data_IF_376721787734
#
_entry.id   IF_376721787734
#
_cell.length_a   1.000
_cell.length_b   1.000
_cell.length_c   1.000
_cell.angle_alpha   90.00
_cell.angle_beta   90.00
_cell.angle_gamma   90.00
#
_symmetry.space_group_name_H-M   'P 1'
#
loop_
_entity.id
_entity.type
_entity.pdbx_description
1 polymer ?
#
# COMPACT_ATOMS: atom_id res chain seq x y z
N UNK A 1 28.85 37.18 10.49
CA UNK A 1 28.43 35.68 10.29
C UNK A 1 28.18 35.22 9.50
N UNK A 2 28.62 34.76 8.01
CA UNK A 2 27.72 34.40 6.59
C UNK A 2 27.30 32.91 6.85
N UNK A 3 26.02 32.89 6.81
CA UNK A 3 25.54 31.40 6.58
C UNK A 3 25.80 30.92 5.25
N UNK A 4 26.94 30.02 5.05
CA UNK A 4 26.83 29.38 4.43
C UNK A 4 26.87 27.56 4.70
N UNK A 5 25.32 27.72 4.33
CA UNK A 5 24.58 26.32 4.04
C UNK A 5 24.76 25.71 2.93
N UNK A 6 25.31 24.82 3.07
CA UNK A 6 24.72 23.54 2.19
C UNK A 6 24.22 23.46 0.87
N UNK A 7 25.27 24.08 0.04
CA UNK A 7 24.83 23.43 -1.08
C UNK A 7 25.73 21.86 -2.08
N UNK A 8 24.27 21.11 -1.70
CA UNK A 8 24.55 19.52 -1.69
C UNK A 8 23.74 19.65 -3.54
N UNK A 9 24.09 19.65 -4.76
CA UNK A 9 24.17 19.60 -5.82
C UNK A 9 24.01 18.18 -5.88
N UNK A 10 22.56 17.47 -5.96
CA UNK A 10 22.12 16.24 -6.36
C UNK A 10 22.44 16.16 -7.52
N UNK A 11 23.85 15.47 -8.10
CA UNK A 11 23.87 15.37 -9.31
C UNK A 11 23.32 14.25 -10.06
N UNK A 12 22.46 14.57 -10.90
CA UNK A 12 21.75 13.95 -11.90
C UNK A 12 22.98 12.85 -12.71
N UNK A 13 23.21 11.69 -11.95
CA UNK A 13 23.62 10.59 -13.31
C UNK A 13 23.22 10.63 -13.72
N UNK A 14 23.71 10.63 -14.98
CA UNK A 14 22.67 10.70 -17.07
C UNK A 14 22.71 8.87 -17.15
N UNK A 15 21.52 8.38 -16.78
CA UNK A 15 21.45 7.00 -17.35
C UNK A 15 21.31 7.01 -18.73
N UNK A 16 21.72 6.12 -19.68
CA UNK A 16 21.31 6.02 -20.79
C UNK A 16 20.92 4.28 -20.95
N UNK A 17 19.48 4.17 -20.72
CA UNK A 17 19.05 2.65 -20.89
C UNK A 17 19.29 2.31 -22.86
N UNK A 18 20.25 1.81 -22.68
CA UNK A 18 20.22 1.03 -24.17
C UNK A 18 19.26 -0.29 -24.00
N UNK A 19 18.33 -0.10 -24.56
CA UNK A 19 17.19 -1.30 -24.63
C UNK A 19 17.62 -2.68 -25.45
N UNK A 20 18.87 -3.30 -25.36
CA UNK A 20 18.46 -4.71 -26.09
C UNK A 20 17.43 -5.52 -25.61
N UNK A 21 16.89 -6.02 -26.81
CA UNK A 21 15.56 -7.13 -26.75
C UNK A 21 15.99 -8.28 -26.74
N UNK A 22 16.73 -9.77 -25.68
CA UNK A 22 16.66 -10.67 -25.87
C UNK A 22 15.60 -11.49 -25.88
N UNK A 23 15.17 -12.52 -26.38
CA UNK A 23 14.40 -13.78 -25.62
C UNK A 23 14.80 -14.84 -26.31
N UNK A 24 15.29 -15.36 -24.86
CA UNK A 24 15.93 -16.74 -24.86
C UNK A 24 14.73 -18.14 -24.56
N UNK A 25 14.43 -18.69 -25.40
CA UNK A 25 13.72 -19.75 -25.15
C UNK A 25 14.75 -20.56 -24.54
N UNK A 26 14.40 -21.33 -23.11
CA UNK A 26 14.72 -22.67 -22.60
C UNK A 26 14.76 -23.84 -23.60
N UNK A 27 16.21 -23.91 -24.37
CA UNK A 27 16.06 -25.77 -24.88
C UNK A 27 15.85 -26.12 -23.98
N UNK A 28 14.98 -27.32 -23.96
CA UNK A 28 15.00 -28.26 -22.61
C UNK A 28 14.00 -29.44 -23.42
N UNK A 29 14.66 -30.71 -22.64
CA UNK A 29 14.14 -32.04 -23.89
C UNK A 29 12.64 -32.51 -23.28
N UNK A 30 12.01 -32.44 -24.42
CA UNK A 30 10.73 -33.28 -23.93
C UNK A 30 10.51 -34.02 -22.76
N UNK A 31 9.76 -33.34 -21.78
CA UNK A 31 8.71 -34.43 -20.48
C UNK A 31 8.05 -33.81 -20.74
N UNK A 32 6.37 -34.44 -21.67
CA UNK A 32 5.38 -33.81 -21.12
C UNK A 32 4.82 -33.58 -19.55
N UNK A 33 4.70 -32.98 -19.06
CA UNK A 33 3.88 -32.70 -17.67
C UNK A 33 4.37 -31.24 -17.00
N UNK A 34 5.27 -30.36 -16.98
CA UNK A 34 5.91 -29.29 -16.78
C UNK A 34 5.00 -28.31 -17.81
N UNK A 35 4.04 -27.43 -17.10
CA UNK A 35 3.83 -26.11 -17.94
C UNK A 35 5.36 -25.47 -18.07
N UNK A 36 5.39 -25.07 -19.72
CA UNK A 36 6.09 -24.05 -20.19
C UNK A 36 6.57 -23.13 -19.25
N UNK A 37 8.32 -23.02 -18.64
CA UNK A 37 7.95 -22.17 -17.55
C UNK A 37 8.02 -20.68 -18.16
N UNK A 38 7.02 -19.61 -16.81
CA UNK A 38 6.73 -18.32 -17.59
C UNK A 38 8.38 -17.84 -18.34
N UNK A 39 7.69 -17.25 -19.16
CA UNK A 39 8.61 -16.24 -20.17
C UNK A 39 8.92 -15.32 -19.66
N UNK A 40 10.51 -15.80 -19.66
CA UNK A 40 11.45 -14.26 -18.47
C UNK A 40 11.64 -12.94 -19.39
N UNK A 41 11.49 -11.83 -19.34
CA UNK A 41 11.90 -10.91 -19.87
C UNK A 41 13.08 -10.45 -19.61
N UNK A 42 14.64 -10.00 -19.89
CA UNK A 42 15.64 -9.38 -20.17
C UNK A 42 16.07 -8.35 -20.39
N UNK A 43 15.95 -7.22 -19.72
CA UNK A 43 16.24 -5.85 -19.48
C UNK A 43 17.88 -5.50 -19.64
N UNK A 44 18.63 -5.57 -20.63
CA UNK A 44 19.87 -5.21 -20.26
C UNK A 44 19.66 -3.48 -19.83
N UNK A 45 21.21 -3.14 -18.66
CA UNK A 45 21.39 -2.05 -18.48
C UNK A 45 22.61 -1.46 -18.29
N UNK A 46 23.28 -0.27 -18.83
CA UNK A 46 24.24 -0.21 -19.12
C UNK A 46 25.01 0.95 -18.36
N UNK A 47 25.63 1.02 -17.48
CA UNK A 47 25.63 2.71 -16.81
C UNK A 47 27.05 2.90 -17.64
N UNK A 48 26.97 4.53 -18.37
CA UNK A 48 27.51 4.88 -19.23
C UNK A 48 28.11 5.77 -18.69
N UNK A 49 27.79 6.74 -17.71
CA UNK A 49 28.61 7.51 -16.71
C UNK A 49 30.22 7.76 -16.17
N UNK A 50 30.48 8.77 -15.54
CA UNK A 50 32.20 8.55 -15.18
C UNK A 50 31.37 8.42 -13.15
N UNK A 51 32.22 7.62 -12.95
CA UNK A 51 31.26 7.54 -11.02
C UNK A 51 32.49 7.40 -10.41
N UNK A 52 32.07 8.32 -9.21
CA UNK A 52 32.80 8.44 -8.07
C UNK A 52 33.46 6.88 -7.10
N UNK A 53 34.34 6.88 -6.46
CA UNK A 53 34.81 5.38 -5.84
C UNK A 53 33.54 5.47 -4.60
N UNK A 54 33.85 4.01 -4.69
CA UNK A 54 32.79 3.59 -3.18
C UNK A 54 31.68 2.64 -4.03
N UNK A 55 30.77 2.30 -2.77
CA UNK A 55 29.67 2.15 -2.91
C UNK A 55 28.44 3.35 -3.80
N UNK A 56 27.82 2.98 -4.96
CA UNK A 56 27.03 3.82 -5.52
C UNK A 56 25.45 3.14 -6.04
N UNK A 57 24.55 3.99 -5.23
CA UNK A 57 23.26 3.95 -5.43
C UNK A 57 22.43 3.97 -6.54
N UNK A 58 22.11 2.30 -7.36
CA UNK A 58 21.77 2.73 -8.64
C UNK A 58 20.12 2.99 -8.59
N UNK A 59 19.61 3.99 -9.32
CA UNK A 59 17.91 3.89 -9.30
C UNK A 59 17.65 4.32 -10.66
N UNK A 60 16.82 3.08 -11.57
CA UNK A 60 16.53 2.97 -13.03
C UNK A 60 14.66 2.90 -12.75
N UNK A 61 14.01 3.97 -13.19
CA UNK A 61 12.55 3.90 -13.60
C UNK A 61 12.40 3.14 -14.30
N UNK A 62 11.52 2.30 -14.59
CA UNK A 62 11.13 1.33 -15.68
C UNK A 62 9.48 1.41 -15.73
N UNK A 63 8.87 1.60 -17.45
CA UNK A 63 7.91 1.36 -17.39
C UNK A 63 7.07 -0.86 -18.00
N UNK A 64 7.01 -1.25 -16.88
CA UNK A 64 7.28 -2.85 -17.52
C UNK A 64 6.26 -3.07 -18.60
N UNK A 65 5.10 -2.04 -18.24
CA UNK A 65 4.21 -2.61 -19.06
C UNK A 65 4.71 -1.95 -20.54
N UNK A 66 5.18 -0.67 -20.68
CA UNK A 66 5.58 -0.38 -22.54
C UNK A 66 6.91 -1.17 -22.49
N UNK A 67 7.93 -2.32 -21.38
CA UNK A 67 8.62 -3.36 -22.20
C UNK A 67 7.80 -4.54 -23.01
N UNK A 68 6.70 -5.05 -22.10
CA UNK A 68 5.73 -5.82 -22.59
C UNK A 68 5.07 -5.99 -23.76
N UNK A 69 4.65 -4.53 -23.83
CA UNK A 69 3.84 -4.28 -25.58
C UNK A 69 5.00 -4.85 -26.43
N UNK A 70 5.78 -4.20 -26.39
CA UNK A 70 7.28 -4.31 -27.34
C UNK A 70 7.47 -6.17 -27.51
N UNK A 71 7.15 -7.22 -26.37
CA UNK A 71 7.61 -8.50 -26.74
C UNK A 71 6.20 -9.58 -27.53
N UNK A 72 5.12 -8.39 -27.61
CA UNK A 72 4.29 -8.98 -27.73
C UNK A 72 3.59 -10.31 -27.67
N UNK A 73 4.24 -10.89 -26.32
CA UNK A 73 3.51 -11.64 -26.25
C UNK A 73 2.45 -11.70 -24.79
N UNK A 74 1.45 -12.53 -24.46
CA UNK A 74 0.16 -12.08 -23.88
C UNK A 74 0.39 -12.10 -22.15
N UNK A 75 -0.08 -11.25 -21.59
CA UNK A 75 0.27 -11.34 -20.31
C UNK A 75 0.51 -10.01 -19.60
N UNK A 76 0.59 -10.17 -18.14
CA UNK A 76 0.91 -8.48 -17.41
C UNK A 76 2.64 -8.74 -16.44
N UNK A 77 2.71 -7.79 -16.34
CA UNK A 77 4.01 -7.94 -15.33
C UNK A 77 3.55 -8.73 -13.69
N UNK A 78 4.64 -9.25 -13.77
CA UNK A 78 4.84 -9.64 -12.35
C UNK A 78 5.68 -9.37 -11.13
N UNK A 79 5.27 -7.70 -10.63
CA UNK A 79 6.59 -7.86 -9.62
C UNK A 79 7.25 -8.57 -8.43
N UNK A 80 6.98 -10.20 -8.15
CA UNK A 80 7.51 -10.63 -7.52
C UNK A 80 8.54 -11.41 -8.06
N UNK A 81 8.93 -11.71 -9.42
CA UNK A 81 9.57 -11.80 -10.09
C UNK A 81 11.01 -11.41 -10.50
N UNK A 82 11.17 -9.75 -10.22
CA UNK A 82 12.09 -9.07 -10.59
C UNK A 82 13.57 -9.34 -9.94
N UNK A 83 14.54 -9.26 -10.59
CA UNK A 83 15.79 -9.70 -10.55
C UNK A 83 16.45 -8.50 -10.90
N UNK A 84 17.91 -8.23 -10.41
CA UNK A 84 18.95 -7.75 -10.66
C UNK A 84 19.91 -8.78 -10.80
N UNK A 85 20.58 -8.88 -11.94
CA UNK A 85 21.95 -9.46 -12.19
C UNK A 85 23.21 -8.33 -12.70
N UNK A 86 24.04 -8.60 -12.41
CA UNK A 86 25.63 -7.78 -12.57
C UNK A 86 26.11 -8.79 -13.74
N UNK A 87 26.57 -8.73 -14.93
CA UNK A 87 27.18 -9.05 -15.96
C UNK A 87 28.51 -8.73 -15.75
N UNK A 88 29.39 -8.27 -15.03
CA UNK A 88 30.75 -8.08 -14.96
C UNK A 88 31.39 -9.34 -14.07
N UNK A 89 29.92 -9.77 -12.70
CA UNK A 89 30.83 -10.75 -11.98
C UNK A 89 29.90 -12.38 -11.96
N UNK A 90 28.51 -12.03 -12.37
CA UNK A 90 27.62 -12.69 -12.60
C UNK A 90 27.01 -12.89 -11.61
N UNK A 91 26.85 -12.55 -10.21
CA UNK A 91 26.26 -12.25 -9.39
C UNK A 91 24.72 -11.52 -8.96
N UNK A 92 24.23 -12.17 -8.50
CA UNK A 92 22.47 -11.74 -8.18
C UNK A 92 22.58 -10.38 -7.42
N UNK A 93 22.17 -9.14 -7.72
CA UNK A 93 22.33 -8.22 -6.61
C UNK A 93 21.02 -7.67 -5.83
N UNK A 94 21.01 -7.62 -4.47
CA UNK A 94 20.39 -7.35 -3.44
C UNK A 94 19.64 -6.32 -4.60
N UNK A 95 18.19 -5.87 -4.84
CA UNK A 95 17.35 -4.55 -4.95
C UNK A 95 15.97 -4.25 -4.44
N UNK A 96 15.66 -3.61 -4.39
CA UNK A 96 14.58 -2.56 -3.42
C UNK A 96 13.40 -2.13 -5.04
N UNK A 97 12.32 -2.01 -5.12
CA UNK A 97 11.58 -1.72 -5.73
C UNK A 97 10.40 -0.50 -5.06
N UNK A 98 10.81 0.44 -5.88
CA UNK A 98 9.70 1.59 -5.32
C UNK A 98 8.42 1.43 -5.15
N UNK A 99 7.52 1.70 -3.95
CA UNK A 99 6.28 1.34 -3.17
C UNK A 99 4.97 1.78 -4.29
N UNK A 100 5.46 2.54 -5.41
CA UNK A 100 4.43 2.44 -6.75
C UNK A 100 4.25 1.29 -7.05
N UNK A 101 5.20 0.39 -6.92
CA UNK A 101 5.18 -0.75 -8.06
C UNK A 101 3.55 -1.46 -7.36
N UNK A 102 3.61 -1.09 -5.71
CA UNK A 102 2.13 -1.17 -5.52
C UNK A 102 1.09 -0.90 -5.84
N UNK A 103 1.02 -0.32 -7.06
CA UNK A 103 -0.27 0.29 -7.59
C UNK A 103 -0.05 0.36 -9.50
N UNK A 104 1.15 0.11 -9.58
CA UNK A 104 1.23 0.09 -11.23
C UNK A 104 2.61 -0.85 -11.45
N UNK A 105 2.56 -0.52 -13.17
CA UNK A 105 3.82 -1.22 -13.34
C UNK A 105 4.66 -0.36 -14.11
N UNK A 106 4.83 0.79 -13.37
CA UNK A 106 5.87 1.94 -13.58
C UNK A 106 6.59 1.92 -11.60
N UNK A 107 7.70 1.40 -11.91
CA UNK A 107 8.15 1.08 -10.63
C UNK A 107 9.94 2.04 -10.70
N UNK A 108 10.99 1.93 -9.98
CA UNK A 108 12.09 1.88 -9.85
C UNK A 108 12.51 0.68 -8.96
N UNK A 109 13.59 0.54 -10.10
CA UNK A 109 14.60 -0.84 -9.52
C UNK A 109 15.81 -0.09 -9.14
N UNK A 110 15.95 -0.49 -7.87
CA UNK A 110 17.07 0.22 -6.89
C UNK A 110 17.74 -1.03 -6.67
N UNK A 111 19.66 -0.81 -6.68
CA UNK A 111 20.11 -1.90 -6.04
C UNK A 111 21.43 -1.11 -5.90
N UNK A 112 22.94 -1.27 -5.09
CA UNK A 112 23.88 -0.50 -4.76
C UNK A 112 24.93 -1.24 -6.01
N UNK A 113 25.98 -0.56 -6.36
CA UNK A 113 27.15 -1.25 -7.21
C UNK A 113 27.97 -1.23 -6.10
N UNK A 114 28.98 -2.31 -6.14
CA UNK A 114 30.40 -2.13 -5.22
C UNK A 114 31.18 -1.73 -5.94
N UNK A 115 31.40 -1.84 -7.13
CA UNK A 115 32.83 -1.35 -7.87
C UNK A 115 31.68 -0.70 -9.04
N UNK A 116 32.89 1.12 -9.34
CA UNK A 116 32.46 1.95 -10.60
C UNK A 116 32.71 1.14 -12.33
N UNK A 117 33.63 -0.24 -11.66
CA UNK A 117 33.73 -0.85 -12.99
C UNK A 117 32.53 -1.96 -13.23
N UNK A 118 31.80 -2.14 -12.49
CA UNK A 118 30.87 -3.08 -12.65
C UNK A 118 29.40 -2.67 -13.24
N UNK A 119 29.56 -2.19 -14.61
CA UNK A 119 29.14 -1.17 -15.58
C UNK A 119 27.35 -1.86 -16.40
N UNK A 120 27.49 -3.17 -16.32
CA UNK A 120 26.65 -3.82 -17.27
C UNK A 120 25.94 -4.81 -16.25
N UNK A 121 24.86 -4.64 -16.25
CA UNK A 121 23.40 -5.37 -15.35
C UNK A 121 22.30 -5.87 -16.82
N UNK A 122 21.53 -6.76 -15.90
CA UNK A 122 20.35 -7.16 -16.22
C UNK A 122 19.70 -6.84 -15.36
N UNK A 123 18.15 -6.59 -16.12
CA UNK A 123 16.90 -6.44 -15.09
C UNK A 123 16.02 -7.53 -15.53
N UNK A 124 15.77 -8.76 -14.96
CA UNK A 124 14.78 -9.69 -15.14
C UNK A 124 13.46 -9.47 -14.64
N UNK A 125 12.79 -10.29 -15.21
CA UNK A 125 11.24 -10.28 -14.66
C UNK A 125 10.57 -11.45 -15.75
N UNK A 126 9.34 -12.10 -15.08
CA UNK A 126 8.17 -12.63 -15.55
C UNK A 126 6.95 -11.73 -16.02
N UNK A 127 6.09 -12.73 -16.91
CA UNK A 127 4.97 -12.33 -16.92
C UNK A 127 4.01 -13.62 -16.38
N UNK A 128 2.60 -13.02 -16.10
CA UNK A 128 1.98 -13.82 -15.41
C UNK A 128 0.46 -13.48 -15.97
N UNK A 129 -0.39 -14.25 -16.30
CA UNK A 129 -1.73 -13.80 -16.69
C UNK A 129 -2.77 -12.94 -16.23
N UNK A 130 -3.25 -12.87 -15.43
CA UNK A 130 -3.00 -11.97 -14.26
C UNK A 130 -2.56 -10.98 -12.86
N UNK A 131 -2.13 -10.01 -12.88
CA UNK A 131 -1.16 -8.82 -11.98
C UNK A 131 -0.93 -9.82 -10.58
N UNK A 132 -0.33 -10.44 -9.96
CA UNK A 132 -0.35 -11.09 -8.97
C UNK A 132 -0.54 -9.92 -7.84
N UNK A 133 -1.03 -10.15 -6.50
CA UNK A 133 -0.73 -9.34 -5.64
C UNK A 133 0.83 -9.33 -5.04
N UNK A 134 1.39 -8.09 -4.87
CA UNK A 134 2.66 -8.15 -4.39
C UNK A 134 2.86 -8.26 -3.10
N UNK A 135 3.43 -9.25 -3.18
CA UNK A 135 3.83 -10.53 -1.87
C UNK A 135 4.93 -9.82 -0.81
N UNK A 136 5.25 -9.68 0.38
CA UNK A 136 5.84 -9.51 1.29
C UNK A 136 7.16 -10.17 0.85
N UNK A 137 8.73 -8.85 0.50
CA UNK A 137 9.82 -9.19 0.49
C UNK A 137 10.57 -10.12 1.62
N UNK A 138 10.91 -10.90 1.69
CA UNK A 138 11.81 -11.36 2.77
C UNK A 138 13.19 -10.79 3.70
N UNK A 139 13.49 -9.61 2.44
CA UNK A 139 14.43 -9.06 2.73
C UNK A 139 14.25 -7.45 1.68
N UNK A 140 14.85 -6.40 2.13
CA UNK A 140 14.84 -5.12 1.70
C UNK A 140 16.04 -4.23 1.96
N UNK A 141 17.36 -4.49 1.04
CA UNK A 141 18.47 -4.00 1.18
C UNK A 141 19.02 -2.70 1.61
N UNK A 142 19.61 -1.91 2.35
CA UNK A 142 19.97 -0.60 2.27
C UNK A 142 20.22 -0.06 1.05
N UNK A 143 19.65 0.46 -0.15
CA UNK A 143 20.55 1.30 -1.32
C UNK A 143 21.02 2.58 -0.64
N UNK A 144 20.58 3.85 -0.04
CA UNK A 144 21.23 5.07 0.28
C UNK A 144 20.11 5.67 -0.49
N UNK A 145 18.92 5.72 -1.18
CA UNK A 145 18.22 6.37 -1.87
C UNK A 145 16.99 7.43 -0.89
N UNK A 146 17.19 7.28 0.45
CA UNK A 146 15.86 7.66 1.09
C UNK A 146 15.50 6.51 2.02
N UNK A 147 16.00 5.42 2.23
CA UNK A 147 16.09 3.73 2.79
C UNK A 147 15.43 4.00 4.10
N UNK A 148 15.38 5.19 5.04
CA UNK A 148 15.88 5.45 6.37
C UNK A 148 14.83 5.07 7.46
N UNK A 149 13.85 4.96 6.91
CA UNK A 149 11.90 4.56 7.47
C UNK A 149 11.20 3.24 6.90
N UNK A 150 12.41 2.13 6.14
CA UNK A 150 12.19 0.64 5.93
C UNK A 150 12.32 -0.19 6.96
N UNK A 151 11.83 -1.10 7.29
CA UNK A 151 12.01 -2.25 7.85
C UNK A 151 13.27 -3.23 6.93
N UNK A 152 14.33 -2.81 7.54
CA UNK A 152 15.55 -3.51 6.60
C UNK A 152 16.18 -5.09 6.97
N UNK A 153 15.13 -5.58 8.02
CA UNK A 153 15.71 -7.03 8.68
C UNK A 153 15.33 -8.40 7.82
N UNK A 154 16.22 -9.42 7.85
CA UNK A 154 15.67 -10.24 7.00
C UNK A 154 14.83 -11.27 7.42
N UNK A 155 14.37 -11.18 8.81
CA UNK A 155 13.18 -12.32 8.99
C UNK A 155 12.17 -11.20 9.44
N UNK A 156 10.92 -11.53 8.85
CA UNK A 156 9.91 -10.75 9.40
C UNK A 156 9.83 -10.61 10.80
N UNK A 157 8.89 -9.31 11.23
CA UNK A 157 8.55 -9.01 12.77
C UNK A 157 7.41 -8.38 13.17
N UNK A 158 7.07 -8.72 14.51
CA UNK A 158 5.35 -8.28 13.94
C UNK A 158 5.30 -6.56 14.31
N UNK A 159 4.49 -6.05 13.55
CA UNK A 159 4.34 -4.77 13.30
C UNK A 159 3.64 -4.06 14.33
N UNK A 160 4.14 -3.20 15.15
CA UNK A 160 3.14 -1.88 16.05
C UNK A 160 2.81 -1.25 14.78
N UNK A 161 1.69 -1.43 14.79
CA UNK A 161 1.26 0.33 14.43
C UNK A 161 0.09 0.92 15.34
N UNK A 162 0.41 2.31 15.20
CA UNK A 162 0.24 3.39 16.56
C UNK A 162 -1.85 2.90 16.76
N UNK A 163 -2.48 2.56 15.26
CA UNK A 163 -4.16 2.53 15.24
C UNK A 163 -4.41 1.50 14.57
N UNK A 164 -3.89 0.12 15.19
CA UNK A 164 -4.31 -0.89 14.32
C UNK A 164 -5.93 -1.14 14.66
N UNK A 165 -6.73 -1.29 13.09
CA UNK A 165 -8.07 -1.76 13.01
C UNK A 165 -8.12 -2.46 12.71
N UNK A 166 -8.17 -3.72 12.09
CA UNK A 166 -9.02 -5.02 11.71
C UNK A 166 -7.51 -5.92 11.26
N UNK A 167 -7.85 -6.98 11.98
CA UNK A 167 -6.88 -8.65 10.90
C UNK A 167 -8.03 -8.99 10.09
N UNK A 168 -8.26 -9.05 8.86
CA UNK A 168 -9.15 -9.64 7.78
C UNK A 168 -8.19 -9.68 6.14
N UNK A 169 -8.66 -10.83 5.91
CA UNK A 169 -8.15 -11.23 4.51
C UNK A 169 -8.92 -10.06 3.12
N UNK A 170 -7.80 -8.36 3.63
CA UNK A 170 -8.54 -7.64 2.49
C UNK A 170 -8.05 -7.77 1.17
N UNK A 171 -6.97 -8.40 1.17
CA UNK A 171 -6.40 -8.95 -0.51
C UNK A 171 -6.95 -10.32 -1.09
N UNK A 172 -7.77 -10.95 -0.47
CA UNK A 172 -8.23 -12.22 -0.29
C UNK A 172 -7.64 -13.16 -1.05
N UNK A 173 -6.29 -13.19 -0.64
CA UNK A 173 -5.30 -14.56 -1.33
C UNK A 173 -5.60 -15.30 0.19
N UNK A 174 -6.48 -15.60 1.21
CA UNK A 174 -6.73 -16.52 2.17
C UNK A 174 -5.73 -16.09 3.40
N UNK A 175 -4.96 -14.93 3.93
CA UNK A 175 -4.03 -14.62 4.58
C UNK A 175 -4.68 -13.35 4.96
N UNK A 176 -4.76 -13.21 6.52
CA UNK A 176 -5.23 -12.17 7.38
C UNK A 176 -4.02 -11.17 7.13
N UNK A 177 -4.42 -9.87 6.60
CA UNK A 177 -4.03 -8.61 7.08
C UNK A 177 -4.62 -7.97 8.07
N UNK A 178 -3.37 -6.43 8.25
CA UNK A 178 -3.27 -5.97 9.34
C UNK A 178 -3.85 -5.11 8.85
N UNK A 179 -4.78 -4.21 8.73
CA UNK A 179 -5.29 -2.65 8.46
C UNK A 179 -5.34 -2.20 9.54
N UNK A 180 -5.11 -0.67 9.67
CA UNK A 180 -4.36 0.01 10.66
C UNK A 180 -4.51 1.93 9.74
N UNK A 181 -4.81 2.66 10.71
CA UNK A 181 -4.49 4.44 10.81
C UNK A 181 -3.30 4.35 11.03
N UNK A 182 -2.63 6.06 10.78
CA UNK A 182 -1.87 6.36 10.85
C UNK A 182 -1.84 8.13 10.85
N UNK A 183 -1.33 8.59 11.91
CA UNK A 183 -1.82 9.99 11.88
C UNK A 183 -0.54 10.88 10.91
N UNK A 184 0.58 10.54 10.44
CA UNK A 184 1.08 11.53 10.07
C UNK A 184 1.85 10.26 8.54
N UNK A 185 2.60 11.03 7.54
CA UNK A 185 3.57 9.85 6.72
C UNK A 185 3.91 9.04 7.47
N UNK A 186 3.85 7.95 6.21
CA UNK A 186 4.69 6.89 6.35
C UNK A 186 5.90 6.52 5.14
N UNK A 187 5.88 7.82 4.81
CA UNK A 187 6.74 7.96 3.62
C UNK A 187 7.90 9.27 3.34
N UNK A 188 8.91 9.01 3.35
CA UNK A 188 9.46 10.35 3.43
C UNK A 188 9.36 11.09 2.08
N UNK A 189 8.70 12.02 1.96
CA UNK A 189 8.30 12.49 0.70
C UNK A 189 9.96 13.68 0.05
N UNK A 190 10.04 12.91 -0.88
CA UNK A 190 11.32 13.34 -1.90
C UNK A 190 10.20 14.18 -3.06
N UNK A 191 10.24 15.52 -3.26
CA UNK A 191 10.24 16.95 -3.25
C UNK A 191 8.87 17.65 -3.27
N UNK A 192 7.80 15.99 -3.41
CA UNK A 192 6.26 16.60 -3.60
C UNK A 192 5.82 16.67 -2.39
N UNK A 193 4.60 18.07 -2.64
CA UNK A 193 4.24 18.77 -1.48
C UNK A 193 3.89 17.86 -0.18
N UNK A 194 4.37 17.70 0.59
CA UNK A 194 3.83 16.92 2.28
C UNK A 194 2.19 16.57 2.71
N UNK A 195 1.04 17.40 1.76
CA UNK A 195 -0.46 16.71 2.18
C UNK A 195 -0.33 15.56 1.03
N UNK A 196 0.21 15.31 -0.09
CA UNK A 196 -0.28 14.13 -0.91
C UNK A 196 0.75 13.01 -0.28
N UNK A 197 1.30 12.94 0.74
CA UNK A 197 1.66 11.61 1.40
C UNK A 197 0.90 11.47 2.52
N UNK A 198 0.14 12.33 3.24
CA UNK A 198 -0.45 11.74 4.60
C UNK A 198 -1.49 10.86 4.01
N UNK A 199 -1.17 9.48 3.89
CA UNK A 199 -2.40 8.46 3.47
C UNK A 199 -2.34 7.88 4.91
N UNK A 200 -3.94 7.96 5.71
CA UNK A 200 -3.82 7.48 7.03
C UNK A 200 -4.17 5.43 7.04
N UNK A 201 -4.75 5.21 5.47
CA UNK A 201 -4.74 4.07 5.58
C UNK A 201 -4.38 2.74 5.41
N UNK A 202 -3.35 2.45 5.95
CA UNK A 202 -2.90 1.27 5.69
C UNK A 202 -3.34 -0.01 5.65
N UNK A 203 -2.85 -1.10 4.24
CA UNK A 203 -3.07 -2.61 4.62
C UNK A 203 -1.67 -3.17 4.80
N UNK A 204 -1.18 -3.75 5.68
CA UNK A 204 -0.01 -4.54 5.79
C UNK A 204 -0.33 -6.24 5.60
N UNK A 205 0.13 -6.23 4.32
CA UNK A 205 -0.09 -7.86 4.05
C UNK A 205 0.70 -9.20 4.65
N UNK A 206 -0.59 -10.06 5.01
CA UNK A 206 0.18 -11.04 5.34
C UNK A 206 0.91 -12.04 4.80
N UNK A 207 1.83 -12.76 5.69
CA UNK A 207 2.77 -13.25 5.07
C UNK A 207 2.33 -14.65 5.13
N UNK A 208 2.01 -15.29 5.73
CA UNK A 208 1.29 -16.76 6.06
C UNK A 208 0.40 -16.98 6.77
N UNK A 209 -0.37 -17.19 7.03
CA UNK A 209 -1.84 -17.69 7.94
C UNK A 209 -1.34 -18.59 9.07
N UNK A 210 -1.40 -18.47 9.95
CA UNK A 210 -1.53 -18.65 11.35
C UNK A 210 0.20 -19.01 12.47
N UNK A 211 0.91 -18.01 11.73
CA UNK A 211 2.01 -17.80 12.15
C UNK A 211 1.62 -16.61 13.16
N UNK A 212 2.64 -15.93 14.29
CA UNK A 212 2.17 -15.10 14.87
C UNK A 212 2.61 -13.48 14.06
N UNK A 213 1.47 -12.82 13.83
CA UNK A 213 1.67 -11.98 13.59
C UNK A 213 2.48 -11.01 12.24
N UNK A 214 2.66 -11.55 11.70
CA UNK A 214 4.14 -11.10 10.37
C UNK A 214 3.21 -10.31 9.34
N UNK A 215 4.16 -9.51 8.97
CA UNK A 215 3.84 -8.71 7.63
C UNK A 215 4.49 -7.93 6.96
N UNK A 216 3.93 -7.79 5.77
CA UNK A 216 5.05 -7.11 4.49
C UNK A 216 5.20 -5.62 5.11
N UNK A 217 5.81 -5.13 3.88
CA UNK A 217 5.76 -3.29 3.82
C UNK A 217 4.09 -2.74 3.79
N UNK A 218 3.83 -1.97 4.35
CA UNK A 218 2.39 -1.34 4.33
C UNK A 218 2.30 -0.62 2.90
N UNK A 219 0.96 -1.21 2.33
CA UNK A 219 0.60 -0.74 0.97
C UNK A 219 -0.88 0.53 1.45
N UNK A 220 -0.81 1.72 1.11
CA UNK A 220 -1.70 2.63 1.37
C UNK A 220 -3.33 2.04 0.27
N UNK A 221 -4.17 2.30 1.59
CA UNK A 221 -5.52 2.29 0.65
C UNK A 221 -6.20 3.45 -0.28
N UNK A 222 -6.77 2.67 -1.76
CA UNK A 222 -7.25 3.98 -2.45
C UNK A 222 -8.40 3.62 -2.48
N UNK A 223 -9.56 5.17 -3.12
CA UNK A 223 -10.77 4.72 -3.64
C UNK A 223 -10.96 5.41 -4.71
N UNK A 224 -12.13 5.13 -5.09
CA UNK A 224 -12.74 6.10 -5.97
C UNK A 224 -14.60 6.61 -5.51
N UNK A 225 -14.37 7.80 -6.27
CA UNK A 225 -15.53 8.58 -5.81
C UNK A 225 -16.95 7.91 -6.56
N UNK A 226 -16.70 7.38 -7.62
CA UNK A 226 -17.92 6.62 -8.75
C UNK A 226 -17.39 5.12 -8.61
N UNK A 227 -18.16 4.03 -9.51
CA UNK A 227 -17.32 2.79 -10.01
C UNK A 227 -16.33 2.21 -11.15
N UNK A 228 -16.60 3.87 -11.66
CA UNK A 228 -15.60 4.00 -13.13
C UNK A 228 -14.94 5.21 -13.31
N UNK A 229 -14.96 5.80 -11.90
CA UNK A 229 -13.99 6.78 -11.26
C UNK A 229 -12.36 6.47 -11.45
N UNK A 230 -11.19 7.59 -11.23
CA UNK A 230 -9.99 7.19 -11.26
C UNK A 230 -9.80 6.79 -9.69
N UNK A 231 -8.21 6.01 -9.59
CA UNK A 231 -8.49 5.62 -7.73
C UNK A 231 -7.88 6.64 -7.43
N UNK A 232 -7.94 7.06 -6.07
CA UNK A 232 -7.21 8.21 -5.41
C UNK A 232 -6.61 7.81 -3.83
N UNK A 233 -5.68 8.31 -3.59
CA UNK A 233 -5.34 7.90 -1.76
C UNK A 233 -6.20 8.95 -1.07
N UNK A 234 -6.65 8.06 0.12
CA UNK A 234 -7.43 8.76 0.98
C UNK A 234 -6.10 10.14 1.54
N UNK A 235 -6.52 10.98 1.57
CA UNK A 235 -5.62 12.12 2.11
C UNK A 235 -5.81 12.81 3.44
N UNK A 236 -5.20 13.09 4.28
CA UNK A 236 -5.49 13.74 5.60
C UNK A 236 -4.38 12.66 7.09
N UNK A 237 -4.11 13.35 8.17
CA UNK A 237 -3.99 13.38 9.17
C UNK A 237 -5.25 12.71 10.45
N UNK A 238 -4.82 12.60 11.30
CA UNK A 238 -6.28 12.52 12.31
C UNK A 238 -7.44 11.99 11.47
N UNK A 239 -7.54 10.49 11.39
CA UNK A 239 -8.21 9.57 10.78
C UNK A 239 -8.42 8.40 11.89
N UNK A 240 -9.64 7.62 11.76
CA UNK A 240 -9.93 6.55 12.51
C UNK A 240 -10.47 5.58 11.69
N UNK A 241 -10.33 4.29 11.04
CA UNK A 241 -10.93 3.11 10.23
C UNK A 241 -11.27 2.23 10.94
N UNK A 242 -12.33 1.90 10.42
CA UNK A 242 -12.82 0.20 10.78
C UNK A 242 -12.98 -0.04 9.31
N UNK A 243 -13.29 -2.00 9.47
CA UNK A 243 -13.03 -2.84 8.36
C UNK A 243 -13.99 -3.66 8.30
N UNK A 244 -15.31 -3.95 7.53
CA UNK A 244 -16.33 -4.84 8.11
C UNK A 244 -17.24 -4.78 6.58
N UNK A 245 -18.01 -6.17 7.04
CA UNK A 245 -18.78 -6.35 5.85
C UNK A 245 -19.77 -5.18 6.34
N UNK A 246 -20.15 -4.64 5.49
CA UNK A 246 -21.44 -3.65 5.94
C UNK A 246 -22.88 -3.78 5.11
N UNK A 247 -22.74 -4.38 3.85
CA UNK A 247 -23.69 -4.29 2.84
C UNK A 247 -24.64 -5.79 3.29
N UNK A 248 -23.38 -6.97 3.66
CA UNK A 248 -23.93 -8.43 3.79
C UNK A 248 -23.12 -8.88 2.43
N UNK A 249 -22.45 -8.82 1.60
CA UNK A 249 -22.03 -9.09 0.53
C UNK A 249 -20.59 -10.10 0.86
N UNK A 250 -20.26 -10.54 2.30
CA UNK A 250 -18.99 -11.08 2.21
C UNK A 250 -17.78 -10.36 1.83
N UNK A 251 -17.57 -9.14 1.69
CA UNK A 251 -16.59 -8.34 1.42
C UNK A 251 -15.88 -7.53 2.61
N UNK A 252 -14.87 -7.05 2.77
CA UNK A 252 -14.36 -6.11 4.05
C UNK A 252 -14.70 -5.06 3.14
N UNK A 253 -15.58 -4.21 3.73
CA UNK A 253 -15.91 -2.66 3.49
C UNK A 253 -15.00 -1.84 4.27
N UNK A 254 -14.69 -0.30 3.74
CA UNK A 254 -13.85 0.50 4.75
C UNK A 254 -14.55 1.74 5.21
N UNK A 255 -15.15 1.84 6.32
CA UNK A 255 -15.26 2.73 7.16
C UNK A 255 -14.18 3.65 7.76
N UNK A 256 -14.34 5.30 7.93
CA UNK A 256 -13.96 5.89 9.06
C UNK A 256 -14.14 7.51 8.99
N UNK A 257 -13.97 7.90 9.67
CA UNK A 257 -14.41 8.81 10.85
C UNK A 257 -12.52 9.72 10.54
N UNK A 258 -13.00 11.70 10.95
CA UNK A 258 -11.91 12.26 10.84
C UNK A 258 -12.25 13.38 11.70
N UNK A 259 -11.29 14.23 12.32
CA UNK A 259 -11.12 15.64 12.87
C UNK A 259 -11.38 16.39 11.90
N UNK A 260 -11.69 17.77 12.71
CA UNK A 260 -11.49 18.66 11.77
C UNK A 260 -10.60 19.00 11.61
N UNK A 261 -9.33 18.90 11.93
CA UNK A 261 -8.03 19.45 11.45
C UNK A 261 -7.71 18.26 9.90
N UNK A 262 -8.22 17.53 9.96
CA UNK A 262 -8.59 16.48 8.22
C UNK A 262 -8.80 17.14 7.09
N UNK A 263 -9.70 18.17 7.40
CA UNK A 263 -10.62 19.04 6.04
C UNK A 263 -9.29 19.80 5.49
N UNK A 264 -8.28 20.34 6.31
CA UNK A 264 -7.43 20.78 4.98
C UNK A 264 -6.86 20.41 4.06
N UNK A 265 -6.75 19.29 4.57
CA UNK A 265 -6.04 18.46 3.14
C UNK A 265 -6.87 17.12 2.91
N UNK A 266 -7.60 16.92 3.26
CA UNK A 266 -8.65 15.64 2.68
C UNK A 266 -9.68 16.54 1.47
N UNK A 267 -9.26 15.34 0.72
CA UNK A 267 -10.44 15.11 -0.63
C UNK A 267 -11.89 14.84 -0.47
N UNK A 268 -12.42 14.54 0.83
CA UNK A 268 -13.75 13.98 1.12
C UNK A 268 -14.08 14.92 1.24
N UNK A 269 -15.35 15.54 0.74
CA UNK A 269 -16.42 16.55 1.04
C UNK A 269 -16.89 16.60 2.65
N UNK A 270 -16.55 17.33 3.65
CA UNK A 270 -17.56 17.68 4.70
C UNK A 270 -16.72 16.36 5.59
N UNK A 271 -15.27 15.93 5.53
CA UNK A 271 -14.58 14.61 5.91
C UNK A 271 -15.01 14.85 7.47
N UNK A 272 -14.98 15.86 8.24
CA UNK A 272 -15.21 15.73 9.96
C UNK A 272 -16.34 15.91 10.31
N UNK A 273 -17.20 15.79 9.39
CA UNK A 273 -18.96 15.42 10.07
C UNK A 273 -19.55 14.57 9.59
N UNK A 274 -19.14 13.58 9.03
CA UNK A 274 -19.67 11.99 8.84
C UNK A 274 -18.93 10.98 9.28
N UNK A 275 -19.28 10.08 9.71
CA UNK A 275 -18.69 8.73 9.28
C UNK A 275 -18.71 8.19 8.20
N UNK A 276 -18.06 7.36 6.75
CA UNK A 276 -18.00 7.73 5.51
C UNK A 276 -17.51 6.21 5.22
N UNK A 277 -18.41 5.87 4.49
CA UNK A 277 -18.64 4.35 3.75
C UNK A 277 -18.42 3.98 2.45
N UNK A 278 -17.19 3.56 2.00
CA UNK A 278 -16.75 2.45 1.31
C UNK A 278 -16.86 1.54 1.17
N UNK A 279 -17.88 1.45 -0.23
CA UNK A 279 -18.49 -0.74 -0.31
C UNK A 279 -16.89 -0.54 -1.35
N UNK A 280 -16.89 -2.22 -0.73
CA UNK A 280 -15.36 -3.08 -1.75
C UNK A 280 -16.49 -3.63 -3.26
N UNK A 281 -16.12 -3.03 -4.19
CA UNK A 281 -16.63 -3.40 -5.24
C UNK A 281 -16.44 -4.79 -5.78
N UNK A 282 -15.83 -5.18 -5.12
CA UNK A 282 -15.44 -7.28 -5.46
C UNK A 282 -14.20 -7.30 -6.64
N UNK A 283 -14.15 -5.83 -6.96
CA UNK A 283 -12.66 -5.20 -8.38
C UNK A 283 -11.73 -5.11 -7.20
N UNK A 284 -10.29 -5.97 -7.79
CA UNK A 284 -9.20 -5.43 -7.48
C UNK A 284 -8.65 -4.30 -8.56
N UNK A 285 -7.34 -3.18 -7.88
CA UNK A 285 -6.81 -2.48 -8.80
C UNK A 285 -5.58 -3.15 -9.00
N UNK A 286 -5.17 -2.63 -9.61
CA UNK A 286 -3.41 -3.38 -10.45
C UNK A 286 -2.79 -3.60 -9.50
N UNK A 287 -2.38 -3.20 -8.29
CA UNK A 287 -1.88 -3.63 -7.49
C UNK A 287 -2.22 -4.86 -6.43
N UNK A 288 -2.89 -5.40 -6.67
CA UNK A 288 -4.29 -6.29 -6.27
C UNK A 288 -5.03 -6.11 -4.71
N UNK A 289 -5.03 -4.99 -4.06
CA UNK A 289 -5.68 -4.40 -3.21
C UNK A 289 -7.12 -4.19 -3.79
N UNK A 290 -8.39 -4.64 -2.65
CA UNK A 290 -9.81 -3.76 -3.53
C UNK A 290 -9.99 -2.58 -3.72
N UNK A 291 -10.88 -2.66 -4.73
CA UNK A 291 -11.37 -1.00 -4.89
C UNK A 291 -12.61 -0.82 -4.45
N UNK A 292 -11.97 0.39 -3.37
CA UNK A 292 -13.04 0.75 -2.72
C UNK A 292 -13.98 2.25 -3.21
N UNK A 293 -15.16 1.94 -3.25
CA UNK A 293 -15.92 3.17 -3.76
C UNK A 293 -16.89 3.40 -2.79
N UNK A 294 -16.98 5.13 -2.70
CA UNK A 294 -17.38 5.88 -2.07
C UNK A 294 -19.29 5.51 -2.02
N UNK A 295 -20.08 5.38 -0.98
CA UNK A 295 -21.07 5.01 -0.69
C UNK A 295 -22.02 5.46 -0.11
N UNK A 296 -21.83 5.66 0.85
CA UNK A 296 -22.99 6.39 1.57
C UNK A 296 -22.00 6.92 2.91
N UNK A 297 -22.61 7.88 3.83
CA UNK A 297 -22.21 8.75 5.31
C UNK A 297 -23.20 8.68 6.18
N UNK A 298 -22.86 8.15 7.48
CA UNK A 298 -23.56 8.98 8.69
C UNK A 298 -23.10 10.21 9.58
N UNK A 299 -24.06 10.65 9.79
CA UNK A 299 -23.66 12.09 10.85
C UNK A 299 -22.95 11.27 12.18
N UNK A 300 -22.11 11.82 12.46
CA UNK A 300 -21.64 11.88 13.47
C UNK A 300 -21.57 12.72 14.55
N UNK A 301 -22.07 12.36 16.02
CA UNK A 301 -21.56 14.01 17.37
C UNK A 301 -20.31 14.91 16.83
N UNK A 302 -20.47 15.88 17.10
CA UNK A 302 -19.26 16.83 16.80
C UNK A 302 -18.59 16.71 17.83
N UNK A 303 -17.28 16.48 17.48
CA UNK A 303 -15.75 16.30 18.15
C UNK A 303 -15.57 14.03 18.60
N UNK A 304 -16.60 13.58 18.54
CA UNK A 304 -16.04 12.25 17.99
C UNK A 304 -15.97 11.54 16.64
N UNK A 305 -14.89 11.98 16.98
CA UNK A 305 -14.13 11.04 15.48
C UNK A 305 -13.46 9.62 15.63
N UNK A 306 -13.22 9.49 16.53
CA UNK A 306 -12.81 8.09 16.62
C UNK A 306 -12.42 7.12 18.19
N UNK A 307 -12.39 6.58 18.71
CA UNK A 307 -12.28 5.18 17.78
C UNK A 307 -13.99 5.00 17.11
N UNK A 308 -13.37 4.38 15.88
CA UNK A 308 -15.05 4.39 14.47
C UNK A 308 -15.03 2.87 14.80
N UNK A 309 -16.23 2.19 15.47
CA UNK A 309 -16.35 0.92 14.98
C UNK A 309 -17.50 0.40 14.24
N UNK A 310 -17.73 -0.52 13.25
CA UNK A 310 -19.17 -1.34 12.77
C UNK A 310 -19.27 -2.56 13.37
N UNK A 311 -20.13 -2.94 13.81
CA UNK A 311 -20.76 -3.87 14.99
C UNK A 311 -21.90 -3.92 15.07
N UNK A 312 -22.10 -5.44 14.68
CA UNK A 312 -24.09 -5.39 15.31
C UNK A 312 -23.90 -5.44 16.97
N UNK A 313 -24.27 -4.50 17.51
CA UNK A 313 -24.00 -4.28 19.17
C UNK A 313 -25.14 -4.54 19.58
N UNK A 314 -26.48 -4.53 19.35
CA UNK A 314 -27.92 -4.97 19.64
C UNK A 314 -28.35 -6.62 18.99
N UNK A 315 -27.46 -6.83 18.58
CA UNK A 315 -27.56 -8.52 17.84
C UNK A 315 -29.20 -8.42 17.07
N UNK A 316 -29.38 -7.09 16.31
CA UNK A 316 -30.41 -7.27 15.55
C UNK A 316 -29.88 -7.44 13.94
N UNK A 317 -28.82 -8.05 13.99
CA UNK A 317 -28.64 -8.31 12.63
C UNK A 317 -28.24 -7.40 11.42
N UNK A 318 -28.20 -6.18 11.89
CA UNK A 318 -27.45 -4.79 10.74
C UNK A 318 -26.65 -4.64 11.11
N UNK A 319 -25.34 -3.84 10.96
CA UNK A 319 -24.47 -3.63 11.29
C UNK A 319 -25.13 -2.00 11.70
N UNK A 320 -24.18 -1.52 13.27
CA UNK A 320 -24.16 -0.64 13.50
C UNK A 320 -23.17 0.38 13.71
N UNK A 321 -23.08 1.81 14.07
CA UNK A 321 -21.67 1.95 14.42
C UNK A 321 -21.26 2.78 15.89
N UNK A 322 -20.14 2.64 16.33
CA UNK A 322 -20.04 3.07 17.39
C UNK A 322 -18.86 3.85 17.24
N UNK A 323 -18.90 4.97 17.91
CA UNK A 323 -17.98 6.55 17.73
C UNK A 323 -17.52 6.77 18.90
N UNK A 324 -15.92 7.27 18.87
CA UNK A 324 -15.50 7.61 20.56
C UNK A 324 -15.09 8.73 20.36
N UNK A 325 -14.14 9.38 21.28
CA UNK A 325 -13.68 11.01 21.38
C UNK A 325 -12.05 10.08 21.40
N UNK A 326 -11.11 9.84 20.31
CA UNK A 326 -9.57 10.11 20.75
C UNK A 326 -9.27 11.25 21.27
N UNK A 327 -7.99 11.11 22.00
CA UNK A 327 -7.72 12.03 22.73
C UNK A 327 -8.10 12.77 23.98
N UNK A 328 -9.58 12.47 24.18
CA UNK A 328 -10.23 13.45 25.56
C UNK A 328 -10.10 11.95 27.11
N UNK A 329 -9.12 12.44 27.50
CA UNK A 329 -9.10 11.65 28.77
C UNK A 329 -10.37 12.20 29.86
N UNK A 330 -10.61 13.30 29.78
CA UNK A 330 -11.56 14.06 30.51
C UNK A 330 -13.43 13.58 30.23
N UNK A 331 -13.34 13.65 28.93
CA UNK A 331 -14.69 13.13 28.43
C UNK A 331 -14.55 12.05 27.65
N UNK A 332 -14.78 11.09 28.93
CA UNK A 332 -14.41 9.19 27.46
C UNK A 332 -15.96 8.91 27.25
N UNK A 333 -16.71 9.93 26.78
CA UNK A 333 -17.72 9.56 26.01
C UNK A 333 -17.92 8.90 24.69
N UNK A 334 -18.59 8.47 24.35
CA UNK A 334 -19.08 7.43 22.65
C UNK A 334 -20.24 7.08 23.11
N UNK A 335 -20.40 7.19 21.13
CA UNK A 335 -21.93 7.13 20.86
C UNK A 335 -22.21 5.83 20.10
N UNK A 336 -22.97 5.05 20.11
CA UNK A 336 -23.86 4.39 19.89
C UNK A 336 -24.81 4.86 18.79
N UNK A 337 -24.77 4.61 17.16
CA UNK A 337 -25.32 5.26 15.90
C UNK A 337 -26.35 3.73 15.57
N UNK A 338 -27.35 3.51 15.89
CA UNK A 338 -28.55 2.12 15.72
C UNK A 338 -28.22 2.28 14.11
N UNK A 339 -28.47 1.09 13.28
CA UNK A 339 -28.83 0.78 11.70
C UNK A 339 -30.22 0.63 12.04
N UNK A 340 -31.64 1.17 11.87
CA UNK A 340 -32.65 0.77 11.95
C UNK A 340 -33.36 0.44 10.25
N UNK A 341 -32.26 0.08 9.63
CA UNK A 341 -32.90 -0.62 8.62
C UNK A 341 -32.94 -2.20 8.33
N UNK A 342 -34.01 -3.37 8.34
CA UNK A 342 -34.04 -4.47 8.65
C UNK A 342 -33.20 -4.95 7.66
N UNK A 343 -32.96 -4.76 6.85
CA UNK A 343 -32.21 -4.83 5.70
C UNK A 343 -31.18 -5.31 5.56
N UNK A 344 -30.57 -4.24 6.72
CA UNK A 344 -29.03 -3.85 7.07
C UNK A 344 -28.32 -2.76 5.84
N UNK A 345 -28.75 -3.03 4.73
CA UNK A 345 -28.35 -2.11 3.49
C UNK A 345 -29.09 -1.23 2.85
N UNK A 346 -29.29 -0.23 2.34
CA UNK A 346 -28.64 0.75 2.72
C UNK A 346 -28.62 0.85 4.55
N UNK A 347 -27.75 2.01 4.78
CA UNK A 347 -27.65 2.44 6.60
C UNK A 347 -28.88 3.16 6.32
N UNK A 348 -29.43 3.15 7.62
CA UNK A 348 -30.90 3.95 8.29
C UNK A 348 -30.72 4.17 9.58
N UNK A 349 -29.83 5.25 9.86
CA UNK A 349 -29.37 5.95 11.24
C UNK A 349 -29.83 6.22 11.85
N UNK A 350 -30.02 5.64 13.07
CA UNK A 350 -30.78 6.92 14.35
C UNK A 350 -29.99 7.75 14.92
N UNK A 351 -30.85 8.61 16.13
CA UNK A 351 -30.30 9.52 16.73
C UNK A 351 -29.16 9.21 17.39
N UNK A 352 -28.02 9.24 17.62
CA UNK A 352 -26.91 8.61 18.34
C UNK A 352 -27.61 8.61 19.87
N UNK A 353 -26.96 7.68 20.35
CA UNK A 353 -27.30 7.25 21.75
C UNK A 353 -25.98 7.88 22.81
N UNK A 354 -25.88 8.80 23.64
CA UNK A 354 -24.66 8.43 24.50
C UNK A 354 -24.62 7.15 25.33
N UNK A 355 -23.11 6.81 25.46
CA UNK A 355 -22.75 6.26 26.80
C UNK A 355 -21.32 6.44 27.40
N UNK A 356 -20.55 5.56 28.22
CA UNK A 356 -19.21 5.56 28.99
C UNK A 356 -18.50 4.72 28.97
N UNK A 357 -17.67 3.91 27.91
CA UNK A 357 -17.23 2.99 27.81
C UNK A 357 -16.11 3.15 28.60
N UNK A 358 -16.00 4.52 29.78
CA UNK A 358 -14.18 4.51 30.45
C UNK A 358 -13.39 4.93 29.19
N UNK A 359 -12.34 5.57 30.24
CA UNK A 359 -11.21 6.29 29.19
C UNK A 359 -10.10 5.46 27.82
N UNK A 360 -10.25 5.83 26.83
CA UNK A 360 -9.64 5.03 25.82
C UNK A 360 -9.94 3.59 25.57
N UNK A 361 -11.55 3.41 26.05
CA UNK A 361 -12.14 2.57 25.28
C UNK A 361 -11.85 1.89 24.07
N UNK A 362 -11.07 0.86 23.78
CA UNK A 362 -10.76 0.63 22.37
C UNK A 362 -11.70 -0.70 22.43
N UNK A 363 -12.85 -0.76 21.54
CA UNK A 363 -13.40 -2.24 21.31
C UNK A 363 -13.01 -3.22 20.59
N UNK A 364 -12.32 -4.06 20.31
CA UNK A 364 -11.76 -4.92 19.51
C UNK A 364 -13.23 -5.49 19.20
#
# INVERSE_FOLDING_TARGET
MTNDAFDHEARTVGLIIGLMFGLFPFEGSADLDAADPPATVVLPVTVTSHLPSGQIPIDVEIDFASVLRKTKLPGVFDPNTVEVKNLTNGARQPHVLSPHVAYSDRARVRWLMTYPTEKKFEIRFQMADQRPVLRPRPDTPLIGVGDLLRYTGTQPRPIASSLPTRLVDLNGDGVRDLVATDYYTTEPLWPERIPNSWSPFLCYPGITDGQPLLFGNAVRLRYRDQADGSEQFFIGGYMHADVADVNGDKLPDLVFAAAEKSSEASKVPNVAEFIHIYLNSGKRDTGGMPIFVYSDRVKHPKGHWGPVRVVDLDRDGAVDFVVGSLFSETNPRAYFIRNTNPAGWPIKAAEPVAFSPGAMAGFL
#
